data_IF_740301321300
#
_entry.id   IF_740301321300
#
_cell.length_a   1.000
_cell.length_b   1.000
_cell.length_c   1.000
_cell.angle_alpha   90.00
_cell.angle_beta   90.00
_cell.angle_gamma   90.00
#
_symmetry.space_group_name_H-M   'P 1'
#
loop_
_entity.id
_entity.type
_entity.pdbx_description
1 polymer ?
#
# COMPACT_ATOMS: atom_id res chain seq x y z
N UNK A 1 -15.17 0.34 -7.79
CA UNK A 1 -14.18 0.96 -7.65
C UNK A 1 -13.73 1.63 -6.81
N UNK A 2 -12.86 1.87 -6.19
CA UNK A 2 -11.80 2.14 -5.36
C UNK A 2 -11.45 3.29 -5.31
N UNK A 3 -11.78 4.31 -3.84
CA UNK A 3 -11.40 5.27 -4.03
C UNK A 3 -9.80 5.79 -4.65
N UNK A 4 -8.86 4.78 -4.30
CA UNK A 4 -7.77 5.07 -4.60
C UNK A 4 -7.53 5.04 -6.56
N UNK A 5 -8.44 4.04 -7.01
CA UNK A 5 -9.04 4.21 -8.49
C UNK A 5 -8.87 5.14 -9.02
N UNK A 6 -9.62 6.19 -8.23
CA UNK A 6 -10.21 7.25 -9.01
C UNK A 6 -8.98 8.66 -8.81
N UNK A 7 -8.18 8.41 -7.85
CA UNK A 7 -7.61 9.61 -7.35
C UNK A 7 -6.00 9.24 -8.25
N UNK A 8 -5.93 7.86 -8.73
CA UNK A 8 -4.39 7.47 -9.56
C UNK A 8 -4.53 7.65 -11.00
N UNK A 9 -5.88 7.34 -11.58
CA UNK A 9 -5.91 7.06 -12.44
C UNK A 9 -5.95 8.53 -13.51
N UNK A 10 -6.01 9.81 -13.28
CA UNK A 10 -5.71 10.95 -13.72
C UNK A 10 -3.97 11.05 -13.74
N UNK A 11 -3.41 10.60 -12.26
CA UNK A 11 -2.03 10.72 -12.43
C UNK A 11 -1.04 9.78 -13.52
N UNK A 12 -1.66 8.52 -13.90
CA UNK A 12 -1.07 7.69 -15.01
C UNK A 12 -1.31 8.56 -15.84
N UNK A 13 -3.18 9.20 -16.49
CA UNK A 13 -2.33 9.69 -17.57
C UNK A 13 -2.00 10.95 -17.78
N UNK A 14 -1.66 11.98 -17.01
CA UNK A 14 -0.85 13.05 -16.66
C UNK A 14 0.35 12.64 -16.95
N UNK A 15 1.34 11.41 -16.19
CA UNK A 15 2.59 10.68 -16.77
C UNK A 15 2.71 10.30 -17.98
N UNK A 16 1.81 9.50 -17.89
CA UNK A 16 1.91 8.68 -19.83
C UNK A 16 1.87 9.84 -20.60
N UNK A 17 1.11 10.78 -20.50
CA UNK A 17 1.18 12.04 -21.95
C UNK A 17 3.21 12.46 -21.45
N UNK A 18 3.07 13.10 -20.34
CA UNK A 18 4.41 13.68 -20.40
C UNK A 18 5.57 12.85 -20.89
N UNK A 19 5.22 11.80 -20.21
CA UNK A 19 6.39 10.67 -20.82
C UNK A 19 6.85 10.32 -22.34
N UNK A 20 5.58 10.66 -22.70
CA UNK A 20 5.48 10.05 -24.68
C UNK A 20 5.81 11.60 -25.20
N UNK A 21 5.58 12.94 -24.64
CA UNK A 21 5.81 14.09 -25.50
C UNK A 21 7.52 14.36 -25.08
N UNK A 22 8.09 13.85 -23.53
CA UNK A 22 9.39 13.87 -23.65
C UNK A 22 10.26 13.40 -24.44
N UNK A 23 9.50 12.49 -24.67
CA UNK A 23 10.60 11.09 -25.42
C UNK A 23 10.41 11.34 -26.86
N UNK A 24 9.37 12.37 -27.43
CA UNK A 24 9.23 12.53 -28.95
C UNK A 24 9.99 13.99 -29.16
N UNK A 25 9.70 15.05 -27.72
CA UNK A 25 10.70 15.86 -27.85
C UNK A 25 12.49 15.47 -27.51
N UNK A 26 12.78 14.76 -26.86
CA UNK A 26 14.51 13.90 -27.38
C UNK A 26 14.21 13.77 -28.06
N UNK A 27 13.52 12.87 -29.29
CA UNK A 27 13.81 12.43 -30.48
C UNK A 27 13.99 13.44 -31.33
N UNK A 28 13.50 14.80 -31.92
CA UNK A 28 13.28 15.67 -32.00
C UNK A 28 14.82 17.07 -31.63
N UNK A 29 14.68 16.92 -30.87
CA UNK A 29 15.60 17.98 -29.87
C UNK A 29 17.08 17.75 -30.08
N UNK A 30 17.52 16.30 -29.35
CA UNK A 30 18.54 15.79 -29.69
C UNK A 30 19.69 15.92 -30.57
N UNK A 31 18.92 15.44 -31.56
CA UNK A 31 19.89 15.22 -33.12
C UNK A 31 19.80 17.21 -33.60
N UNK A 32 18.96 17.69 -33.24
CA UNK A 32 18.95 19.20 -33.40
C UNK A 32 20.29 20.09 -32.83
N UNK A 33 20.03 19.70 -31.62
CA UNK A 33 21.12 20.17 -30.94
C UNK A 33 22.33 20.36 -30.98
N UNK A 34 22.61 18.53 -30.92
CA UNK A 34 23.91 18.12 -31.74
C UNK A 34 24.12 18.72 -32.98
N UNK A 35 23.51 18.55 -34.26
CA UNK A 35 24.01 19.83 -34.98
C UNK A 35 24.51 21.13 -35.07
N UNK A 36 23.59 21.97 -34.32
CA UNK A 36 23.60 23.10 -34.06
C UNK A 36 25.34 23.62 -33.11
N UNK A 37 25.34 22.46 -31.61
CA UNK A 37 26.59 22.70 -31.06
C UNK A 37 27.73 21.67 -31.44
N UNK A 38 27.49 20.68 -32.32
CA UNK A 38 29.00 20.19 -32.20
C UNK A 38 29.33 20.72 -33.56
N UNK A 39 30.63 21.29 -33.13
CA UNK A 39 31.68 21.48 -34.63
C UNK A 39 32.39 19.91 -34.95
N UNK A 40 32.42 19.12 -35.73
CA UNK A 40 32.85 18.05 -35.77
C UNK A 40 34.38 18.38 -36.70
N UNK A 41 35.19 18.57 -35.72
CA UNK A 41 36.74 18.50 -36.77
C UNK A 41 36.88 17.13 -37.35
N UNK A 42 37.24 16.80 -38.19
CA UNK A 42 37.53 15.78 -39.28
C UNK A 42 38.90 15.16 -38.47
N UNK A 43 38.46 13.95 -37.77
CA UNK A 43 39.11 13.38 -37.03
C UNK A 43 40.39 12.54 -37.57
N UNK A 44 41.76 12.71 -37.36
CA UNK A 44 42.91 12.10 -38.01
C UNK A 44 42.82 10.53 -38.02
N UNK A 45 42.42 9.92 -36.88
CA UNK A 45 42.36 8.62 -35.88
C UNK A 45 40.32 8.30 -36.12
N UNK A 46 40.12 7.24 -36.77
CA UNK A 46 39.00 6.42 -36.07
C UNK A 46 38.84 6.46 -34.93
N UNK A 47 38.21 7.49 -33.94
CA UNK A 47 37.77 7.34 -32.62
C UNK A 47 37.06 6.16 -32.13
N UNK A 48 36.85 5.12 -33.33
CA UNK A 48 35.93 3.73 -32.92
C UNK A 48 36.78 2.72 -32.91
N UNK A 49 38.49 2.63 -33.37
CA UNK A 49 39.00 1.60 -33.96
C UNK A 49 39.67 1.49 -32.32
N UNK A 50 39.22 0.97 -31.43
CA UNK A 50 39.53 0.36 -30.01
C UNK A 50 39.06 -0.54 -29.53
N UNK A 51 39.95 -1.63 -28.54
CA UNK A 51 39.29 -2.69 -28.27
C UNK A 51 37.87 -3.03 -27.70
N UNK A 52 37.21 -2.43 -26.96
CA UNK A 52 35.98 -1.64 -26.44
C UNK A 52 34.74 -1.79 -27.67
N UNK A 53 34.72 -1.31 -28.97
CA UNK A 53 34.15 -1.26 -29.71
C UNK A 53 34.12 -2.29 -30.61
N UNK A 54 35.31 -2.67 -30.93
CA UNK A 54 35.43 -4.20 -31.35
C UNK A 54 34.58 -5.09 -31.16
N UNK A 55 35.16 -5.37 -29.63
CA UNK A 55 33.67 -6.54 -28.92
C UNK A 55 32.58 -5.99 -28.81
N UNK A 56 32.35 -4.88 -28.64
CA UNK A 56 31.09 -4.27 -28.88
C UNK A 56 30.06 -4.47 -30.35
N UNK A 57 31.59 -4.44 -31.28
CA UNK A 57 30.41 -4.79 -32.85
C UNK A 57 30.24 -6.23 -32.73
N UNK A 58 30.97 -6.92 -32.56
CA UNK A 58 30.94 -8.34 -32.09
C UNK A 58 29.60 -8.59 -31.68
N UNK A 59 29.25 -8.13 -30.40
CA UNK A 59 28.07 -8.28 -29.70
C UNK A 59 26.99 -8.38 -30.36
N UNK A 60 27.04 -6.81 -30.75
CA UNK A 60 25.91 -6.56 -31.43
C UNK A 60 25.41 -7.23 -33.05
N UNK A 61 26.33 -7.56 -34.08
CA UNK A 61 26.35 -8.55 -34.95
C UNK A 61 25.88 -9.99 -34.29
N UNK A 62 26.32 -10.71 -33.64
CA UNK A 62 26.18 -11.72 -32.77
C UNK A 62 24.67 -11.35 -32.95
N UNK A 63 23.79 -10.48 -31.57
CA UNK A 63 22.42 -10.51 -30.95
C UNK A 63 21.61 -10.09 -32.65
N UNK A 64 22.22 -9.26 -33.41
CA UNK A 64 21.87 -9.15 -34.68
C UNK A 64 20.99 -9.85 -35.41
N UNK A 65 22.61 -11.53 -35.59
CA UNK A 65 22.41 -12.62 -36.64
C UNK A 65 21.44 -13.68 -35.52
N UNK A 66 21.33 -13.57 -34.31
CA UNK A 66 20.16 -13.93 -33.46
C UNK A 66 18.69 -13.34 -33.16
N UNK A 67 18.71 -12.51 -34.31
CA UNK A 67 17.32 -11.84 -34.04
C UNK A 67 16.15 -12.50 -33.05
N UNK A 68 15.56 -13.36 -33.65
CA UNK A 68 14.90 -14.05 -33.02
C UNK A 68 14.96 -14.48 -31.90
N UNK A 69 16.01 -15.16 -31.62
CA UNK A 69 16.17 -15.75 -30.12
C UNK A 69 16.28 -14.51 -29.41
N UNK A 70 16.93 -13.39 -29.66
CA UNK A 70 16.69 -12.49 -28.50
C UNK A 70 15.45 -11.56 -28.51
N UNK A 71 14.39 -11.47 -29.32
CA UNK A 71 13.33 -11.18 -29.51
C UNK A 71 12.60 -12.36 -28.74
N UNK A 72 12.12 -14.05 -28.95
CA UNK A 72 11.91 -14.59 -27.90
C UNK A 72 12.58 -14.32 -26.66
N UNK A 73 13.82 -14.30 -26.01
CA UNK A 73 14.01 -14.60 -25.16
C UNK A 73 14.02 -12.86 -24.03
N UNK A 74 13.20 -12.07 -24.75
CA UNK A 74 12.57 -10.49 -23.83
C UNK A 74 11.38 -11.00 -24.29
N UNK A 75 10.49 -11.35 -25.16
CA UNK A 75 9.27 -11.86 -24.64
C UNK A 75 9.26 -12.72 -23.47
N UNK A 76 9.85 -14.13 -23.39
CA UNK A 76 9.84 -14.65 -22.63
C UNK A 76 9.94 -13.83 -21.32
N UNK A 77 10.80 -13.47 -20.85
CA UNK A 77 11.35 -12.80 -20.04
C UNK A 77 10.25 -11.59 -19.54
N UNK A 78 9.41 -10.87 -20.30
CA UNK A 78 8.21 -10.11 -20.35
C UNK A 78 7.20 -11.00 -19.52
N UNK A 79 6.90 -12.23 -20.15
CA UNK A 79 5.94 -13.08 -19.74
C UNK A 79 6.04 -13.85 -18.15
N UNK A 80 7.34 -14.22 -18.34
CA UNK A 80 7.97 -14.03 -16.56
C UNK A 80 7.60 -13.28 -15.94
N UNK A 81 8.09 -12.10 -15.99
CA UNK A 81 8.05 -10.48 -15.36
C UNK A 81 5.97 -10.24 -14.62
N UNK A 82 5.47 -10.20 -15.83
CA UNK A 82 3.78 -10.45 -15.80
C UNK A 82 3.69 -11.80 -14.77
N UNK A 83 4.12 -13.55 -15.13
CA UNK A 83 3.48 -14.20 -13.91
C UNK A 83 3.84 -13.96 -12.58
N UNK A 84 5.24 -13.46 -12.28
CA UNK A 84 5.51 -13.49 -11.46
C UNK A 84 4.85 -12.02 -10.33
N UNK A 85 4.57 -10.55 -11.05
CA UNK A 85 4.13 -9.66 -10.83
C UNK A 85 2.07 -10.60 -10.33
N UNK A 86 1.97 -11.29 -11.22
CA UNK A 86 0.50 -11.88 -10.21
C UNK A 86 0.69 -12.68 -9.03
N UNK A 87 1.58 -13.17 -8.52
CA UNK A 87 1.72 -13.88 -7.30
C UNK A 87 2.57 -12.99 -6.60
N UNK A 88 2.31 -11.28 -6.37
CA UNK A 88 2.81 -10.46 -5.32
C UNK A 88 1.18 -9.91 -5.04
N UNK A 89 0.97 -9.67 -3.75
CA UNK A 89 -0.05 -9.29 -3.19
C UNK A 89 -0.12 -8.14 -3.32
N UNK A 90 -1.64 -7.38 -4.08
CA UNK A 90 -1.26 -6.23 -4.90
C UNK A 90 -2.35 -5.47 -3.28
N UNK A 91 -1.66 -5.16 -2.11
CA UNK A 91 -1.78 -4.46 -1.41
C UNK A 91 -0.89 -3.18 -1.64
N UNK A 92 -2.50 -2.15 -1.95
CA UNK A 92 -1.19 -0.68 -2.27
C UNK A 92 -1.51 -0.23 -1.02
N UNK A 93 -2.02 -0.10 0.08
CA UNK A 93 -1.38 0.21 1.42
C UNK A 93 -1.46 -0.82 2.46
N UNK A 94 -0.71 -1.87 2.79
CA UNK A 94 -0.17 -2.72 3.41
C UNK A 94 -1.11 -2.37 4.80
N UNK A 95 -1.12 -3.34 5.66
CA UNK A 95 -1.36 -3.34 6.83
C UNK A 95 -0.19 -2.65 8.07
N UNK A 96 -0.12 -1.68 8.61
CA UNK A 96 1.04 -1.40 9.77
C UNK A 96 0.89 -2.93 10.35
N UNK A 97 2.45 -2.78 10.11
CA UNK A 97 3.32 -3.77 11.20
C UNK A 97 3.28 -3.48 12.65
N UNK A 98 2.21 -3.46 12.83
CA UNK A 98 1.95 -2.82 14.66
C UNK A 98 0.88 -4.26 15.27
N UNK A 99 1.92 -4.34 16.25
CA UNK A 99 0.49 -5.26 16.88
C UNK A 99 -0.86 -4.45 17.61
N UNK A 100 -1.54 -3.72 17.47
CA UNK A 100 -2.22 -2.84 17.43
C UNK A 100 -3.50 -3.20 16.53
N UNK A 101 -5.05 -3.52 17.01
CA UNK A 101 -6.43 -3.52 16.56
C UNK A 101 -7.13 -2.42 17.59
N UNK A 102 -8.10 -1.88 16.44
CA UNK A 102 -9.34 -1.64 17.07
C UNK A 102 -10.69 -1.54 17.13
N UNK A 103 -11.56 -1.30 18.19
CA UNK A 103 -12.73 -2.36 18.22
C UNK A 103 -13.86 -0.92 18.20
N UNK A 104 -14.46 -0.65 17.06
CA UNK A 104 -15.71 0.41 17.72
C UNK A 104 -16.67 -0.09 17.45
N UNK A 105 -17.34 0.19 18.88
CA UNK A 105 -18.62 -0.34 19.88
C UNK A 105 -20.08 0.76 19.48
N UNK A 106 -20.94 0.26 18.93
CA UNK A 106 -22.03 1.25 18.71
C UNK A 106 -23.51 0.62 19.21
N UNK A 107 -23.92 1.11 20.29
CA UNK A 107 -25.12 0.47 20.94
C UNK A 107 -26.42 0.88 19.97
N UNK A 108 -27.50 0.44 20.15
CA UNK A 108 -29.29 1.28 19.03
C UNK A 108 -29.09 2.78 19.51
N UNK A 109 -29.69 3.00 18.82
CA UNK A 109 -30.27 4.67 19.22
C UNK A 109 -31.28 4.48 20.89
N UNK A 110 -31.16 5.82 21.24
CA UNK A 110 -31.94 5.88 22.58
C UNK A 110 -31.04 5.04 23.71
N UNK A 111 -30.23 4.47 23.64
CA UNK A 111 -29.07 4.44 24.65
C UNK A 111 -28.26 5.07 25.47
N UNK A 112 -28.08 4.92 26.93
CA UNK A 112 -27.18 6.29 27.14
C UNK A 112 -25.96 5.98 27.51
N UNK A 113 -24.96 6.85 27.79
CA UNK A 113 -23.70 6.45 28.04
C UNK A 113 -23.32 5.71 29.00
N UNK A 114 -24.29 5.70 30.17
CA UNK A 114 -23.82 4.49 30.82
C UNK A 114 -24.00 3.05 31.21
N UNK A 115 -25.27 2.64 29.77
CA UNK A 115 -25.24 1.72 28.88
C UNK A 115 -23.97 1.56 28.16
N UNK A 116 -23.50 2.34 27.35
CA UNK A 116 -22.11 2.35 26.95
C UNK A 116 -21.20 2.08 27.70
N UNK A 117 -21.00 2.59 29.02
CA UNK A 117 -19.79 2.24 29.58
C UNK A 117 -20.08 0.90 30.31
N UNK A 118 -21.02 0.41 31.13
CA UNK A 118 -21.52 -1.27 30.88
C UNK A 118 -20.94 -1.87 30.14
N UNK A 119 -21.07 -1.82 28.55
CA UNK A 119 -20.63 -2.92 27.79
C UNK A 119 -19.53 -2.40 27.39
N UNK A 120 -18.42 -1.54 27.68
CA UNK A 120 -17.15 -1.24 27.53
C UNK A 120 -16.60 -1.85 28.37
N UNK A 121 -16.75 -1.80 30.02
CA UNK A 121 -16.30 -2.51 30.84
C UNK A 121 -16.20 -3.80 31.02
N UNK A 122 -17.13 -4.62 30.40
CA UNK A 122 -17.27 -6.19 30.15
C UNK A 122 -16.52 -6.71 28.92
N UNK A 123 -16.35 -5.62 28.18
CA UNK A 123 -15.14 -6.52 27.04
C UNK A 123 -13.39 -5.98 27.58
N UNK A 124 -13.16 -4.55 28.37
CA UNK A 124 -12.39 -4.68 28.52
C UNK A 124 -11.72 -5.44 29.97
N UNK A 125 -12.54 -5.67 30.90
CA UNK A 125 -12.49 -7.20 31.51
C UNK A 125 -11.73 -7.97 31.18
N UNK A 126 -12.88 -8.66 29.91
CA UNK A 126 -12.42 -9.96 28.93
C UNK A 126 -11.13 -9.37 28.86
N UNK A 127 -10.34 -8.23 28.31
CA UNK A 127 -9.17 -7.71 27.00
C UNK A 127 -8.11 -8.12 28.13
N UNK A 128 -8.35 -7.68 29.55
CA UNK A 128 -7.25 -7.47 30.53
C UNK A 128 -7.12 -8.79 30.95
N UNK A 129 -7.62 -9.85 31.00
CA UNK A 129 -7.86 -11.52 31.12
C UNK A 129 -6.70 -12.36 29.88
N UNK A 130 -6.58 -11.07 29.24
CA UNK A 130 -5.59 -11.70 27.86
C UNK A 130 -4.20 -12.04 28.22
N UNK A 131 -3.33 -12.92 28.00
CA UNK A 131 -2.07 -12.66 28.57
C UNK A 131 -1.49 -12.29 27.46
N UNK A 132 -1.57 -12.56 26.68
CA UNK A 132 -1.25 -11.56 24.70
C UNK A 132 -1.80 -9.96 24.56
N UNK A 133 -2.91 -9.42 25.52
CA UNK A 133 -2.86 -8.02 25.29
C UNK A 133 -2.05 -7.45 26.42
N UNK A 134 -1.18 -6.33 25.97
CA UNK A 134 -0.33 -4.93 26.70
C UNK A 134 -0.68 -4.20 27.06
N UNK A 135 -1.89 -3.81 26.06
CA UNK A 135 -2.38 -2.45 26.78
C UNK A 135 -3.84 -2.05 25.93
N UNK A 136 -4.96 -1.69 26.81
CA UNK A 136 -6.57 -1.17 26.35
C UNK A 136 -6.28 0.09 26.36
N UNK A 137 -7.09 0.71 25.76
CA UNK A 137 -7.23 2.29 25.70
C UNK A 137 -9.29 2.22 25.52
N UNK A 138 -9.88 2.66 26.56
CA UNK A 138 -11.21 2.80 26.28
C UNK A 138 -11.58 4.21 25.73
N UNK A 139 -12.05 4.71 24.54
CA UNK A 139 -12.79 6.30 24.95
C UNK A 139 -14.17 5.60 24.47
N UNK A 140 -15.23 6.91 25.23
CA UNK A 140 -16.62 6.45 25.33
C UNK A 140 -17.28 7.79 24.70
N UNK A 141 -18.42 8.17 23.71
CA UNK A 141 -18.78 8.94 23.64
C UNK A 141 -18.08 9.91 22.53
N UNK A 142 -16.61 9.06 21.91
CA UNK A 142 -16.32 9.42 20.97
C UNK A 142 -15.05 8.71 20.24
N UNK A 143 -14.55 9.14 19.33
CA UNK A 143 -12.78 8.16 18.85
C UNK A 143 -11.85 9.30 19.82
N UNK A 144 -11.30 8.81 20.20
CA UNK A 144 -9.53 9.43 20.42
C UNK A 144 -9.54 10.80 19.30
N UNK A 145 -8.42 11.52 19.34
CA UNK A 145 -7.30 12.25 18.80
C UNK A 145 -7.24 11.42 17.46
N UNK A 146 -7.55 12.00 16.19
CA UNK A 146 -6.71 11.70 15.34
C UNK A 146 -4.95 10.83 15.65
N UNK A 147 -5.16 9.67 15.87
CA UNK A 147 -3.46 8.74 16.15
C UNK A 147 -3.32 8.39 14.88
N UNK A 148 -4.10 8.30 13.69
CA UNK A 148 -3.40 7.80 12.72
C UNK A 148 -3.86 8.02 11.55
N UNK A 149 -3.54 7.91 10.12
CA UNK A 149 -3.94 8.80 8.99
C UNK A 149 -5.35 8.23 8.39
N UNK A 150 -5.54 6.82 8.30
CA UNK A 150 -7.15 6.80 8.30
C UNK A 150 -8.33 6.77 9.37
N UNK A 151 -7.91 7.64 10.52
CA UNK A 151 -9.10 7.56 11.86
C UNK A 151 -9.29 8.63 11.27
N UNK A 152 -10.89 8.50 11.08
CA UNK A 152 -11.83 9.55 11.00
C UNK A 152 -12.45 10.07 12.49
N UNK A 153 -12.40 11.33 12.81
CA UNK A 153 -13.12 11.10 14.53
C UNK A 153 -14.11 11.46 13.87
N UNK A 154 -15.11 10.55 15.29
CA UNK A 154 -16.51 10.29 15.18
C UNK A 154 -17.00 11.52 16.48
N UNK A 155 -18.46 11.93 15.87
CA UNK A 155 -18.24 13.32 16.62
C UNK A 155 -19.36 12.62 18.11
N UNK A 156 -19.45 13.41 19.10
CA UNK A 156 -20.06 13.09 20.37
C UNK A 156 -21.15 12.11 19.91
N UNK A 157 -21.04 11.18 20.39
CA UNK A 157 -22.36 10.32 20.42
C UNK A 157 -22.37 9.45 22.13
N UNK A 158 -23.54 9.55 22.61
CA UNK A 158 -23.66 8.58 23.81
C UNK A 158 -23.95 7.53 23.64
N UNK A 159 -24.03 7.03 22.85
CA UNK A 159 -24.28 5.57 22.45
C UNK A 159 -22.98 4.93 21.26
N UNK A 160 -21.96 5.50 21.68
CA UNK A 160 -20.61 5.47 21.01
C UNK A 160 -19.30 4.73 21.78
N UNK A 161 -18.82 4.05 21.45
CA UNK A 161 -17.46 3.80 22.02
C UNK A 161 -16.42 3.24 21.26
N UNK A 162 -15.07 3.66 21.80
CA UNK A 162 -13.90 2.86 20.92
C UNK A 162 -13.00 2.37 21.91
N UNK A 163 -11.92 1.18 21.46
CA UNK A 163 -11.33 0.66 22.18
C UNK A 163 -10.10 0.00 21.07
N UNK A 164 -9.41 0.91 22.01
CA UNK A 164 -7.86 0.55 20.96
C UNK A 164 -6.56 -0.47 21.89
N UNK A 165 -6.59 -1.75 21.37
CA UNK A 165 -5.58 -2.91 21.96
C UNK A 165 -4.17 -2.97 21.59
N UNK A 166 -3.74 -2.87 22.05
CA UNK A 166 -1.76 -3.23 22.20
C UNK A 166 -1.56 -4.18 22.80
N UNK A 167 -1.10 -5.49 21.48
CA UNK A 167 -0.43 -6.68 22.18
C UNK A 167 0.95 -6.59 22.08
N UNK A 168 1.39 -7.83 22.90
CA UNK A 168 2.62 -8.25 22.74
C UNK A 168 3.34 -8.53 21.53
N UNK A 169 2.77 -9.26 20.53
CA UNK A 169 2.99 -10.02 19.40
C UNK A 169 1.71 -9.49 18.29
N UNK A 170 2.47 -9.24 17.07
CA UNK A 170 2.18 -8.66 16.32
C UNK A 170 0.93 -10.44 15.33
N UNK A 171 1.82 -11.68 15.58
CA UNK A 171 1.20 -12.81 15.24
C UNK A 171 0.19 -13.15 15.67
N UNK A 172 -0.33 -12.93 17.01
CA UNK A 172 -1.19 -12.88 17.83
C UNK A 172 -2.39 -12.29 17.55
N UNK A 173 -2.67 -10.70 16.95
CA UNK A 173 -3.81 -10.45 16.21
C UNK A 173 -4.42 -10.27 15.96
N UNK A 174 -4.33 -11.23 15.44
CA UNK A 174 -5.91 -10.99 14.10
C UNK A 174 -6.65 -12.84 15.14
N UNK A 175 -5.68 -13.59 15.71
CA UNK A 175 -6.30 -14.64 16.78
C UNK A 175 -7.06 -13.93 18.05
N UNK A 176 -6.44 -12.68 18.69
CA UNK A 176 -7.01 -12.31 20.00
C UNK A 176 -8.44 -11.40 19.13
N UNK A 177 -8.15 -10.89 17.98
CA UNK A 177 -9.40 -10.01 17.56
C UNK A 177 -10.80 -10.97 17.31
N UNK A 178 -10.43 -12.15 16.83
CA UNK A 178 -11.36 -13.40 16.26
C UNK A 178 -11.89 -13.47 17.80
N UNK A 179 -10.96 -13.97 18.35
CA UNK A 179 -11.74 -14.33 19.83
C UNK A 179 -12.86 -13.04 20.58
N UNK A 180 -12.06 -12.20 20.71
CA UNK A 180 -12.42 -11.28 20.94
C UNK A 180 -14.36 -10.74 20.11
N UNK A 181 -13.90 -10.90 19.17
CA UNK A 181 -15.33 -10.29 18.44
C UNK A 181 -16.73 -12.02 18.84
N UNK A 182 -15.86 -13.21 18.82
CA UNK A 182 -16.71 -14.02 19.66
C UNK A 182 -17.40 -13.93 20.67
N UNK A 183 -16.19 -13.32 21.47
CA UNK A 183 -16.63 -13.01 23.01
C UNK A 183 -17.87 -11.75 23.08
N UNK A 184 -18.12 -11.03 22.00
CA UNK A 184 -18.91 -9.68 21.94
C UNK A 184 -20.01 -9.79 21.28
N UNK A 185 -20.03 -10.89 20.24
CA UNK A 185 -21.04 -11.48 19.93
C UNK A 185 -22.28 -12.55 21.12
N UNK A 186 -21.39 -13.40 21.79
CA UNK A 186 -21.92 -14.15 22.97
C UNK A 186 -22.53 -13.78 23.94
N UNK A 187 -21.95 -12.15 24.31
CA UNK A 187 -22.21 -11.45 25.89
C UNK A 187 -22.79 -10.30 25.44
N UNK A 188 -22.58 -9.52 24.22
CA UNK A 188 -23.30 -8.28 24.12
C UNK A 188 -24.21 -8.33 22.42
N UNK A 189 -25.40 -8.94 23.00
CA UNK A 189 -25.96 -9.16 21.72
C UNK A 189 -27.18 -7.90 20.86
N UNK A 190 -26.71 -6.96 21.89
CA UNK A 190 -27.62 -5.32 21.60
C UNK A 190 -25.91 -4.46 20.78
N UNK A 191 -24.73 -5.24 20.75
CA UNK A 191 -23.91 -4.24 20.65
C UNK A 191 -23.77 -4.83 19.00
N UNK A 192 -23.39 -3.72 18.24
CA UNK A 192 -22.93 -3.85 16.82
C UNK A 192 -21.23 -3.42 16.98
N UNK A 193 -20.64 -4.60 16.71
CA UNK A 193 -18.83 -4.46 16.58
C UNK A 193 -18.37 -4.21 15.40
N UNK A 194 -17.50 -3.23 15.23
CA UNK A 194 -16.74 -2.96 14.28
C UNK A 194 -15.35 -3.50 14.65
N UNK A 195 -14.73 -4.42 14.64
CA UNK A 195 -13.24 -4.22 14.91
C UNK A 195 -12.61 -4.13 13.04
N UNK A 196 -11.26 -3.67 13.16
CA UNK A 196 -10.11 -3.56 12.30
C UNK A 196 -9.12 -3.60 12.39
N UNK A 197 -7.93 -4.20 11.97
CA UNK A 197 -6.52 -4.25 12.49
C UNK A 197 -6.00 -2.61 11.22
N UNK A 198 -4.84 -1.73 12.19
CA UNK A 198 -4.49 -0.77 11.76
C UNK A 198 -4.40 -0.82 10.11
N UNK A 199 -5.08 -0.79 8.87
CA UNK A 199 -4.59 -0.58 7.61
C UNK A 199 -4.28 1.17 7.78
N UNK A 200 -3.19 1.46 6.57
CA UNK A 200 -3.12 2.71 6.18
C UNK A 200 -4.07 2.98 4.93
N UNK A 201 -5.02 2.22 4.63
CA UNK A 201 -6.34 2.71 3.78
C UNK A 201 -7.51 3.02 4.26
N UNK A 202 -8.67 4.00 4.42
CA UNK A 202 -9.88 3.87 4.62
C UNK A 202 -10.80 2.65 4.17
#
# INVERSE_FOLDING_TARGET
PSSVAEIVKPLFVVLGLSLLLSWGLALTQTPLFGDFMLRVKPAAHDPYDTKFYRKFDQLLAGLLRWRWGVVAGVVALFALSLAVMGLMPQNFFPSLDKPYFRADVLLPEGYNIRDTERNLRLMEEWLHEQPEVKTVSVTMGSTPPRYYLASSSISLRPNFGNILIELHDRKQTEEVENRFNAYVVANCPDVWLRSSLFKLSP
#
